data_IF_250430691483
#
_entry.id   IF_250430691483
#
_cell.length_a   1.000
_cell.length_b   1.000
_cell.length_c   1.000
_cell.angle_alpha   90.00
_cell.angle_beta   90.00
_cell.angle_gamma   90.00
#
_symmetry.space_group_name_H-M   'P 1'
#
loop_
_entity.id
_entity.type
_entity.pdbx_description
1 polymer ?
#
# COMPACT_ATOMS: atom_id res chain seq x y z
N UNK A 1 3.92 -43.16 -21.32
CA UNK A 1 3.24 -41.65 -21.51
C UNK A 1 4.28 -40.90 -22.13
N UNK A 2 4.13 -40.09 -23.12
CA UNK A 2 5.54 -39.63 -24.00
C UNK A 2 6.49 -38.33 -23.20
N UNK A 3 7.76 -39.05 -23.66
CA UNK A 3 8.80 -37.72 -22.94
C UNK A 3 8.81 -36.04 -23.63
N UNK A 4 8.31 -35.40 -22.45
CA UNK A 4 8.16 -33.91 -22.93
C UNK A 4 9.64 -33.65 -23.13
N UNK A 5 8.78 -33.08 -24.81
CA UNK A 5 10.06 -32.49 -25.61
C UNK A 5 10.41 -30.94 -24.72
N UNK A 6 11.38 -30.59 -24.09
CA UNK A 6 12.32 -29.40 -23.70
C UNK A 6 11.70 -28.41 -24.42
N UNK A 7 10.54 -27.63 -24.05
CA UNK A 7 9.85 -26.11 -24.58
C UNK A 7 11.53 -25.61 -25.27
N UNK A 8 11.12 -24.99 -26.03
CA UNK A 8 11.67 -24.03 -26.74
C UNK A 8 12.23 -22.62 -25.38
N UNK A 9 13.06 -21.92 -25.53
CA UNK A 9 13.19 -20.58 -24.80
C UNK A 9 12.15 -19.73 -25.40
N UNK A 10 11.58 -19.96 -26.80
CA UNK A 10 10.38 -18.94 -26.98
C UNK A 10 9.28 -19.52 -25.95
N UNK A 11 8.94 -20.86 -26.07
CA UNK A 11 7.59 -21.28 -25.41
C UNK A 11 7.87 -21.34 -24.17
N UNK A 12 9.45 -21.33 -23.63
CA UNK A 12 8.69 -21.21 -22.59
C UNK A 12 8.43 -19.75 -21.51
N UNK A 13 9.16 -18.52 -22.24
CA UNK A 13 8.64 -17.64 -22.50
C UNK A 13 7.35 -16.86 -22.11
N UNK A 14 6.17 -17.87 -23.41
CA UNK A 14 5.18 -17.95 -23.55
C UNK A 14 4.34 -18.05 -22.30
N UNK A 15 4.77 -19.58 -21.64
CA UNK A 15 4.18 -20.20 -20.54
C UNK A 15 4.43 -19.08 -19.37
N UNK A 16 5.62 -18.80 -19.52
CA UNK A 16 5.35 -18.01 -17.95
C UNK A 16 4.74 -16.78 -17.96
N UNK A 17 4.94 -15.72 -19.17
CA UNK A 17 3.99 -14.97 -19.55
C UNK A 17 2.48 -15.24 -19.35
N UNK A 18 1.93 -16.60 -19.62
CA UNK A 18 0.55 -17.22 -19.44
C UNK A 18 0.56 -17.08 -17.93
N UNK A 19 1.62 -18.05 -16.80
CA UNK A 19 1.26 -17.87 -15.97
C UNK A 19 1.40 -16.99 -14.69
N UNK A 20 2.26 -15.77 -15.08
CA UNK A 20 2.20 -14.28 -14.78
C UNK A 20 1.08 -13.70 -14.72
N UNK A 21 0.38 -13.64 -16.17
CA UNK A 21 -0.98 -13.05 -16.26
C UNK A 21 -1.84 -13.62 -15.31
N UNK A 22 -2.03 -14.94 -14.99
CA UNK A 22 -3.35 -15.70 -14.13
C UNK A 22 -2.93 -15.42 -13.03
N UNK A 23 -1.65 -15.04 -12.03
CA UNK A 23 -1.45 -15.12 -11.34
C UNK A 23 -2.01 -13.30 -11.10
N UNK A 24 -1.43 -12.54 -11.77
CA UNK A 24 -2.07 -11.16 -11.77
C UNK A 24 -3.54 -10.99 -11.38
N UNK A 25 -4.39 -11.85 -12.24
CA UNK A 25 -5.98 -11.83 -11.92
C UNK A 25 -6.33 -12.04 -11.12
N UNK A 26 -5.67 -13.56 -10.37
CA UNK A 26 -5.97 -13.83 -9.21
C UNK A 26 -5.96 -12.84 -7.98
N UNK A 27 -4.73 -12.41 -8.17
CA UNK A 27 -4.57 -11.30 -7.34
C UNK A 27 -5.15 -10.41 -7.24
N UNK A 28 -5.82 -10.02 -8.58
CA UNK A 28 -6.61 -8.68 -8.70
C UNK A 28 -7.42 -9.01 -8.11
N UNK A 29 -8.29 -10.33 -7.99
CA UNK A 29 -9.89 -10.77 -7.46
C UNK A 29 -9.55 -10.65 -5.56
N UNK A 30 -7.90 -11.02 -5.41
CA UNK A 30 -8.08 -10.86 -3.81
C UNK A 30 -7.96 -9.86 -3.72
N UNK A 31 -7.48 -8.61 -4.24
CA UNK A 31 -7.58 -6.98 -3.65
C UNK A 31 -9.05 -7.10 -4.10
N UNK A 32 -10.22 -7.54 -4.49
CA UNK A 32 -11.23 -6.77 -4.77
C UNK A 32 -12.03 -7.51 -3.66
N UNK A 33 -11.96 -9.07 -3.07
CA UNK A 33 -12.09 -9.28 -1.78
C UNK A 33 -12.13 -8.74 -0.76
N UNK A 34 -10.79 -8.18 -0.65
CA UNK A 34 -10.24 -7.83 0.87
C UNK A 34 -10.73 -5.79 0.71
N UNK A 35 -11.09 -5.49 0.07
CA UNK A 35 -11.71 -4.11 -0.53
C UNK A 35 -12.97 -4.11 -0.68
N UNK A 36 -13.80 -5.19 -0.39
CA UNK A 36 -15.19 -5.39 0.13
C UNK A 36 -15.51 -5.62 1.61
N UNK A 37 -14.03 -6.72 2.46
CA UNK A 37 -13.83 -6.87 3.58
C UNK A 37 -13.52 -5.56 4.62
N UNK A 38 -12.74 -4.61 4.13
CA UNK A 38 -12.29 -3.55 4.74
C UNK A 38 -13.56 -2.58 4.82
N UNK A 39 -14.71 -2.63 4.09
CA UNK A 39 -15.75 -1.94 3.88
C UNK A 39 -16.64 -2.44 4.49
N UNK A 40 -16.68 -3.52 5.09
CA UNK A 40 -17.86 -4.21 5.91
C UNK A 40 -16.97 -4.08 7.51
N UNK A 41 -15.96 -4.09 7.63
CA UNK A 41 -14.99 -3.72 9.04
C UNK A 41 -15.14 -2.10 9.20
N UNK A 42 -15.18 -1.16 8.19
CA UNK A 42 -15.51 0.33 8.59
C UNK A 42 -16.45 0.07 9.01
N UNK A 43 -17.60 -0.08 8.32
CA UNK A 43 -19.20 0.08 8.79
C UNK A 43 -18.98 -0.70 10.39
N UNK A 44 -18.38 -1.52 10.72
CA UNK A 44 -18.87 -2.24 11.75
C UNK A 44 -18.16 -1.75 12.93
N UNK A 45 -17.01 -1.38 12.66
CA UNK A 45 -16.51 -0.59 13.45
C UNK A 45 -16.80 1.06 14.04
N UNK A 46 -17.53 1.55 13.15
CA UNK A 46 -18.45 2.89 13.13
C UNK A 46 -19.48 2.37 14.23
N UNK A 47 -20.44 1.62 13.70
CA UNK A 47 -21.54 1.07 14.69
C UNK A 47 -20.77 0.44 16.22
N UNK A 48 -19.76 -0.07 16.66
CA UNK A 48 -19.65 -0.31 17.95
C UNK A 48 -19.04 0.58 18.54
N UNK A 49 -18.13 1.71 17.94
CA UNK A 49 -17.88 3.09 18.86
C UNK A 49 -19.16 4.05 18.47
N UNK A 50 -19.71 3.89 17.95
CA UNK A 50 -21.20 4.53 18.35
C UNK A 50 -21.97 3.83 19.67
N UNK A 51 -21.95 2.62 19.68
CA UNK A 51 -22.34 2.09 21.10
C UNK A 51 -21.33 1.92 22.04
N UNK A 52 -20.61 2.75 22.18
CA UNK A 52 -18.91 2.91 23.11
C UNK A 52 -18.56 1.73 23.78
N UNK A 53 -18.56 0.52 23.10
CA UNK A 53 -18.24 -0.39 22.86
C UNK A 53 -16.28 -0.48 22.92
N UNK A 54 -15.76 0.05 24.21
CA UNK A 54 -14.18 0.01 23.09
C UNK A 54 -13.36 -1.16 23.26
N UNK A 55 -13.39 -2.03 24.33
CA UNK A 55 -13.05 -3.46 23.88
C UNK A 55 -12.90 -4.36 22.25
N UNK A 56 -14.10 -4.21 21.91
CA UNK A 56 -14.55 -4.84 20.93
C UNK A 56 -13.59 -3.70 19.33
N UNK A 57 -13.93 -2.76 19.98
CA UNK A 57 -13.37 -1.63 18.90
C UNK A 57 -12.04 -1.91 18.64
N UNK A 58 -11.14 -1.53 20.00
CA UNK A 58 -9.74 -2.18 19.47
C UNK A 58 -9.10 -2.85 19.09
N UNK A 59 -9.86 -4.16 18.82
CA UNK A 59 -9.68 -5.63 18.15
C UNK A 59 -10.06 -5.36 16.36
N UNK A 60 -11.05 -4.87 16.47
CA UNK A 60 -11.36 -4.32 15.14
C UNK A 60 -11.04 -3.19 14.32
N UNK A 61 -10.13 -2.39 15.15
CA UNK A 61 -8.81 -1.43 14.50
C UNK A 61 -7.74 -2.49 14.13
N UNK A 62 -7.22 -3.39 14.82
CA UNK A 62 -5.74 -4.34 14.54
C UNK A 62 -6.39 -4.66 13.21
N UNK A 63 -7.70 -5.35 13.52
CA UNK A 63 -7.73 -6.44 11.88
C UNK A 63 -7.96 -5.54 11.12
N UNK A 64 -8.36 -4.02 11.40
CA UNK A 64 -8.44 -3.28 9.95
C UNK A 64 -6.60 -2.95 9.34
N UNK A 65 -6.20 -2.32 10.41
CA UNK A 65 -4.80 -1.98 10.53
C UNK A 65 -4.34 -3.29 9.48
N UNK A 66 -4.09 -4.11 10.37
CA UNK A 66 -3.35 -6.01 9.49
C UNK A 66 -3.92 -5.87 7.99
N UNK A 67 -5.62 -5.87 7.83
CA UNK A 67 -6.06 -6.00 5.94
C UNK A 67 -5.71 -4.55 5.39
N UNK A 68 -5.28 -3.50 5.70
CA UNK A 68 -4.61 -2.64 4.96
C UNK A 68 -3.21 -3.17 4.65
N UNK A 69 -2.60 -3.48 5.60
CA UNK A 69 -1.02 -3.86 5.24
C UNK A 69 -1.24 -5.51 4.25
N UNK A 70 -2.12 -6.09 4.35
CA UNK A 70 -1.97 -7.59 3.61
C UNK A 70 -2.18 -6.45 2.08
N UNK A 71 -3.62 -5.93 2.13
CA UNK A 71 -3.69 -5.03 1.19
C UNK A 71 -2.66 -4.57 0.08
N UNK A 72 -1.59 -3.47 0.85
CA UNK A 72 -0.56 -2.86 0.08
C UNK A 72 0.83 -4.55 -0.13
N UNK A 73 0.96 -5.60 0.80
CA UNK A 73 1.54 -6.39 0.64
C UNK A 73 0.89 -7.00 -0.81
N UNK A 74 -0.04 -7.17 -1.24
CA UNK A 74 -0.76 -7.82 -2.07
C UNK A 74 -0.30 -6.72 -3.70
N UNK A 75 -0.63 -5.63 -3.49
CA UNK A 75 -0.04 -4.39 -4.60
C UNK A 75 0.93 -4.91 -5.04
N UNK A 76 2.25 -4.77 -3.57
CA UNK A 76 3.79 -4.43 -4.14
C UNK A 76 4.00 -6.35 -4.70
N UNK A 77 3.04 -7.45 -4.18
CA UNK A 77 3.45 -8.65 -5.04
C UNK A 77 3.22 -8.79 -6.57
N UNK A 78 2.05 -7.52 -6.41
CA UNK A 78 1.75 -7.71 -8.00
C UNK A 78 2.52 -6.81 -9.06
N UNK A 79 3.28 -5.97 -8.45
CA UNK A 79 4.55 -5.05 -8.94
C UNK A 79 5.55 -6.35 -9.37
N UNK A 80 6.06 -7.11 -8.36
CA UNK A 80 6.69 -7.62 -8.34
C UNK A 80 6.85 -8.72 -9.23
N UNK A 81 5.20 -9.52 -9.41
CA UNK A 81 4.93 -10.30 -10.52
C UNK A 81 5.16 -9.91 -11.82
N UNK A 82 4.57 -8.34 -12.24
CA UNK A 82 4.98 -7.45 -13.25
C UNK A 82 6.43 -7.44 -13.37
N UNK A 83 7.32 -7.59 -12.70
CA UNK A 83 8.59 -7.03 -12.69
C UNK A 83 9.44 -8.37 -13.48
N UNK A 84 8.62 -9.61 -12.70
CA UNK A 84 9.22 -10.78 -13.00
C UNK A 84 8.93 -11.21 -14.49
N UNK A 85 7.67 -10.71 -15.15
CA UNK A 85 7.65 -11.25 -16.67
C UNK A 85 7.98 -10.03 -17.62
N UNK A 86 8.98 -8.75 -16.89
CA UNK A 86 9.62 -8.07 -17.87
C UNK A 86 11.38 -8.54 -17.55
N UNK A 87 11.37 -8.69 -16.46
CA UNK A 87 13.03 -9.98 -16.79
C UNK A 87 12.72 -10.83 -17.38
N UNK A 88 11.70 -11.59 -17.34
CA UNK A 88 11.76 -13.34 -18.23
C UNK A 88 11.74 -12.46 -19.70
N UNK A 89 11.04 -11.83 -20.05
CA UNK A 89 11.31 -11.20 -21.74
C UNK A 89 12.59 -10.18 -21.94
N UNK A 90 13.08 -9.53 -21.05
CA UNK A 90 14.68 -9.84 -20.89
C UNK A 90 15.99 -10.37 -21.36
N UNK A 91 15.66 -11.49 -20.32
CA UNK A 91 16.17 -12.92 -19.85
C UNK A 91 16.38 -13.34 -21.57
N UNK A 92 14.95 -13.33 -22.50
CA UNK A 92 14.85 -13.84 -23.33
C UNK A 92 15.86 -13.04 -24.42
N UNK A 93 15.70 -11.75 -24.58
CA UNK A 93 15.98 -10.90 -25.25
C UNK A 93 17.61 -11.04 -25.70
N UNK A 94 18.31 -10.97 -24.07
CA UNK A 94 19.96 -11.43 -23.76
C UNK A 94 20.07 -12.71 -24.52
N UNK A 95 19.00 -13.95 -24.56
CA UNK A 95 19.81 -15.10 -24.86
C UNK A 95 19.51 -15.31 -26.43
N UNK A 96 19.00 -14.31 -26.90
CA UNK A 96 18.70 -14.33 -28.37
C UNK A 96 19.94 -14.01 -29.29
N UNK A 97 20.32 -12.60 -28.70
CA UNK A 97 21.50 -12.12 -28.58
C UNK A 97 22.83 -12.77 -28.54
N UNK A 98 22.94 -13.72 -27.52
CA UNK A 98 23.88 -14.84 -27.40
C UNK A 98 23.94 -15.88 -28.36
N UNK A 99 22.92 -15.75 -28.98
CA UNK A 99 22.69 -17.27 -29.79
C UNK A 99 22.80 -16.41 -31.30
N UNK A 100 22.76 -15.27 -31.34
CA UNK A 100 22.56 -14.38 -32.87
C UNK A 100 24.57 -14.38 -32.59
N UNK A 101 25.26 -13.34 -31.86
CA UNK A 101 26.45 -13.93 -31.15
C UNK A 101 27.04 -15.32 -31.57
N UNK A 102 26.66 -16.27 -31.57
CA UNK A 102 27.47 -17.82 -31.04
C UNK A 102 27.54 -17.95 -32.90
N UNK A 103 26.19 -17.99 -33.44
CA UNK A 103 26.46 -17.79 -35.29
C UNK A 103 26.93 -16.74 -35.69
N UNK A 104 27.42 -15.54 -35.33
CA UNK A 104 28.34 -14.84 -36.17
C UNK A 104 30.07 -15.11 -35.92
N UNK A 105 29.83 -15.56 -34.03
CA UNK A 105 31.08 -16.28 -34.00
C UNK A 105 31.58 -17.69 -35.09
N UNK A 106 30.73 -18.35 -35.12
CA UNK A 106 30.57 -19.40 -36.14
C UNK A 106 31.00 -19.00 -37.84
N UNK A 107 30.27 -17.85 -38.03
CA UNK A 107 30.21 -17.42 -39.56
C UNK A 107 32.03 -16.66 -39.23
N UNK A 108 32.48 -16.07 -38.18
CA UNK A 108 33.74 -15.51 -38.30
C UNK A 108 35.20 -16.85 -38.01
N UNK A 109 34.59 -17.79 -37.83
CA UNK A 109 35.48 -19.18 -37.26
C UNK A 109 35.28 -19.37 -39.05
N UNK A 110 34.53 -19.38 -39.90
CA UNK A 110 34.52 -20.17 -41.02
C UNK A 110 34.95 -19.03 -41.91
N UNK A 111 34.92 -17.79 -42.26
CA UNK A 111 35.66 -16.61 -42.26
C UNK A 111 36.69 -16.28 -41.26
N UNK A 112 37.98 -16.90 -41.86
CA UNK A 112 39.43 -16.90 -40.91
C UNK A 112 40.06 -15.53 -41.59
N UNK A 113 40.49 -14.54 -40.73
CA UNK A 113 41.46 -13.68 -40.86
C UNK A 113 41.23 -12.43 -41.14
N UNK A 114 40.36 -11.63 -41.11
CA UNK A 114 39.76 -10.15 -41.59
C UNK A 114 39.07 -9.37 -40.34
N UNK A 115 38.65 -10.03 -39.40
CA UNK A 115 37.70 -9.15 -38.33
C UNK A 115 38.36 -9.94 -37.13
N UNK A 116 38.81 -8.31 -36.36
CA UNK A 116 39.31 -7.95 -34.94
C UNK A 116 39.17 -8.83 -34.30
N UNK A 117 39.00 -10.23 -33.35
CA UNK A 117 38.69 -10.89 -32.32
C UNK A 117 38.79 -10.56 -31.53
N UNK A 118 40.18 -9.62 -31.03
CA UNK A 118 39.94 -8.77 -29.91
C UNK A 118 39.00 -7.39 -29.86
N UNK A 119 38.74 -7.02 -30.80
CA UNK A 119 37.77 -5.95 -30.69
C UNK A 119 35.86 -6.82 -29.70
N UNK A 120 36.05 -8.00 -30.32
CA UNK A 120 34.51 -8.45 -30.08
C UNK A 120 34.90 -9.43 -28.69
N UNK A 121 36.13 -9.74 -28.65
CA UNK A 121 36.26 -9.87 -27.14
C UNK A 121 35.83 -9.46 -26.24
N UNK A 122 36.66 -7.77 -26.32
CA UNK A 122 36.22 -6.64 -25.61
C UNK A 122 34.98 -6.10 -25.62
N UNK A 123 34.02 -6.07 -26.34
CA UNK A 123 32.80 -6.14 -25.99
C UNK A 123 32.27 -7.00 -25.25
N UNK A 124 32.48 -8.16 -25.76
CA UNK A 124 31.51 -9.52 -24.60
C UNK A 124 31.90 -8.83 -23.19
N UNK A 125 33.66 -8.45 -22.99
CA UNK A 125 33.29 -8.81 -21.54
C UNK A 125 32.74 -7.45 -21.34
N UNK A 126 32.97 -6.24 -21.79
CA UNK A 126 32.38 -4.91 -21.29
C UNK A 126 30.86 -4.84 -20.98
N UNK A 127 29.96 -6.00 -22.23
CA UNK A 127 28.66 -6.70 -21.47
C UNK A 127 28.36 -7.15 -20.65
N UNK A 128 28.96 -7.94 -20.38
CA UNK A 128 29.20 -9.34 -19.17
C UNK A 128 29.27 -8.25 -17.90
N UNK A 129 29.68 -7.44 -17.99
CA UNK A 129 30.27 -6.49 -16.60
C UNK A 129 29.33 -5.36 -16.43
N UNK A 130 28.64 -5.10 -17.17
CA UNK A 130 27.31 -3.72 -17.58
C UNK A 130 26.49 -4.68 -17.07
N UNK A 131 26.28 -5.99 -17.36
CA UNK A 131 25.12 -7.09 -16.61
C UNK A 131 25.03 -7.67 -15.22
N UNK A 132 25.99 -7.69 -14.73
CA UNK A 132 26.64 -7.91 -13.12
C UNK A 132 26.40 -6.75 -13.01
N UNK A 133 26.93 -5.48 -13.35
CA UNK A 133 26.45 -4.21 -12.27
C UNK A 133 24.85 -3.65 -12.15
N UNK A 134 24.32 -4.19 -13.63
CA UNK A 134 22.90 -3.73 -13.80
C UNK A 134 21.93 -4.74 -12.50
N UNK A 135 22.43 -6.09 -12.35
CA UNK A 135 21.71 -7.18 -11.58
C UNK A 135 22.25 -6.95 -10.10
N UNK A 136 23.34 -6.03 -9.90
CA UNK A 136 23.65 -5.44 -8.29
C UNK A 136 22.92 -4.17 -7.74
N UNK A 137 22.44 -3.22 -8.93
CA UNK A 137 21.52 -2.38 -8.63
C UNK A 137 19.83 -2.57 -8.59
N UNK A 138 19.49 -3.86 -9.47
CA UNK A 138 18.50 -4.30 -8.94
C UNK A 138 18.06 -4.88 -7.51
N UNK A 139 19.35 -5.27 -6.95
CA UNK A 139 19.28 -6.66 -5.82
C UNK A 139 19.06 -4.81 -4.77
N UNK A 140 19.99 -4.05 -4.84
CA UNK A 140 20.28 -2.79 -4.16
C UNK A 140 18.85 -1.90 -3.73
N UNK A 141 18.16 -2.04 -5.12
CA UNK A 141 16.83 -1.42 -4.94
C UNK A 141 15.65 -2.44 -4.45
N UNK A 142 15.69 -3.58 -4.78
CA UNK A 142 14.73 -4.37 -4.21
C UNK A 142 14.84 -4.63 -2.23
N UNK A 143 15.79 -4.51 -2.23
CA UNK A 143 16.63 -4.69 -0.72
C UNK A 143 15.79 -3.46 -0.06
N UNK A 144 16.02 -1.89 -0.37
CA UNK A 144 16.07 -0.55 0.19
C UNK A 144 13.98 -0.74 0.10
N UNK A 145 13.39 -1.75 -1.58
CA UNK A 145 12.25 -1.61 -0.94
C UNK A 145 11.65 -2.04 -0.16
N UNK A 146 11.96 -3.28 0.59
CA UNK A 146 11.67 -4.52 1.40
C UNK A 146 11.86 -3.77 2.69
N UNK A 147 12.99 -3.08 3.14
CA UNK A 147 12.97 -2.22 4.40
C UNK A 147 12.39 -1.36 4.57
N UNK A 148 11.77 -0.42 3.26
CA UNK A 148 10.26 0.74 3.48
C UNK A 148 9.13 -0.13 3.67
N UNK A 149 9.23 -1.80 3.79
CA UNK A 149 8.06 -2.48 3.97
C UNK A 149 8.21 -2.67 5.55
N UNK A 150 8.85 -2.92 6.10
CA UNK A 150 9.07 -3.88 7.22
C UNK A 150 8.82 -3.17 9.05
N UNK A 151 8.15 -2.02 8.46
CA UNK A 151 8.14 -1.18 9.33
C UNK A 151 6.35 -1.55 10.63
N UNK A 152 7.34 -2.36 11.66
CA UNK A 152 6.01 -2.91 12.58
C UNK A 152 5.71 -1.85 13.54
N UNK A 153 5.16 -0.84 12.88
CA UNK A 153 4.23 0.12 13.54
C UNK A 153 3.01 -0.24 13.91
N UNK A 154 2.40 -1.58 13.82
CA UNK A 154 0.43 -2.20 13.77
C UNK A 154 -0.06 -1.65 15.23
N UNK A 155 0.80 -1.50 16.04
CA UNK A 155 0.16 -1.15 17.36
C UNK A 155 -0.38 0.30 17.69
N UNK A 156 0.93 0.94 16.97
CA UNK A 156 0.86 2.46 17.38
C UNK A 156 -0.46 2.92 16.26
N UNK A 157 0.15 2.34 14.80
CA UNK A 157 -1.28 2.91 13.98
C UNK A 157 -2.82 2.32 14.58
N UNK A 158 -3.04 1.10 14.94
CA UNK A 158 -3.90 0.68 15.50
C UNK A 158 -5.05 1.61 16.10
N UNK A 159 -3.97 2.47 17.64
CA UNK A 159 -4.27 3.59 18.23
C UNK A 159 -4.88 5.01 17.65
N UNK A 160 -4.08 5.09 16.97
CA UNK A 160 -4.25 6.55 15.96
C UNK A 160 -5.46 6.18 15.27
N UNK A 161 -5.57 4.80 14.49
CA UNK A 161 -7.23 4.23 13.69
C UNK A 161 -8.15 4.31 14.98
N UNK A 162 -8.33 4.16 15.73
CA UNK A 162 -9.00 4.02 16.59
C UNK A 162 -10.14 5.91 17.19
N UNK A 163 -8.63 6.40 17.18
CA UNK A 163 -8.84 7.66 17.58
C UNK A 163 -9.50 8.58 16.28
N UNK A 164 -9.02 8.63 15.13
CA UNK A 164 -9.81 8.88 13.75
C UNK A 164 -10.89 8.94 13.57
N UNK A 165 -11.25 7.43 13.84
CA UNK A 165 -12.71 6.86 13.89
C UNK A 165 -13.68 7.56 14.92
N UNK A 166 -13.49 7.62 16.51
CA UNK A 166 -13.66 8.32 17.55
C UNK A 166 -14.00 9.58 17.07
N UNK A 167 -13.43 10.97 16.60
CA UNK A 167 -13.27 12.00 16.07
C UNK A 167 -13.95 11.66 15.06
N UNK A 168 -14.32 11.14 13.65
CA UNK A 168 -14.91 11.18 12.43
C UNK A 168 -16.68 10.98 13.45
N UNK A 169 -16.73 10.32 14.13
CA UNK A 169 -18.26 9.86 14.90
C UNK A 169 -18.80 10.92 15.34
N UNK A 170 -17.61 11.68 16.56
CA UNK A 170 -17.84 12.77 17.21
C UNK A 170 -18.24 14.19 16.47
N UNK A 171 -17.41 14.22 14.94
CA UNK A 171 -18.17 15.24 14.22
C UNK A 171 -19.46 14.89 13.26
N UNK A 172 -19.74 13.45 12.78
CA UNK A 172 -20.80 13.15 12.04
C UNK A 172 -22.12 13.48 13.02
N UNK A 173 -21.60 13.24 14.23
CA UNK A 173 -23.16 13.03 15.58
C UNK A 173 -23.59 14.75 15.76
N UNK A 174 -22.57 15.49 15.59
CA UNK A 174 -22.27 16.76 15.90
C UNK A 174 -22.71 17.96 14.75
N UNK A 175 -22.46 17.36 13.74
CA UNK A 175 -22.95 17.95 12.39
C UNK A 175 -24.35 17.37 11.80
N UNK A 176 -24.85 16.03 12.37
CA UNK A 176 -26.12 15.85 12.62
C UNK A 176 -27.43 16.86 13.43
N UNK A 177 -26.58 16.65 15.01
CA UNK A 177 -27.13 17.58 15.91
C UNK A 177 -27.60 19.45 15.33
N UNK A 178 -26.53 19.67 14.67
CA UNK A 178 -26.63 21.18 14.11
C UNK A 178 -27.30 20.98 12.84
N UNK A 179 -27.61 20.27 11.98
CA UNK A 179 -28.58 20.16 10.77
C UNK A 179 -30.05 20.00 11.55
N UNK A 180 -30.11 19.68 12.53
CA UNK A 180 -31.68 19.69 13.11
C UNK A 180 -32.06 21.43 13.06
N UNK A 181 -32.85 22.04 12.17
CA UNK A 181 -33.41 22.70 12.71
C UNK A 181 -33.95 22.44 14.01
N UNK A 182 -33.38 23.85 14.95
CA UNK A 182 -34.14 24.35 16.11
C UNK A 182 -35.22 24.82 15.56
N UNK A 183 -36.20 24.48 14.95
CA UNK A 183 -37.50 25.12 14.55
C UNK A 183 -38.77 24.68 15.23
N UNK A 184 -38.81 25.27 16.70
CA UNK A 184 -40.45 25.32 17.01
C UNK A 184 -40.49 24.72 18.27
N UNK A 185 -39.52 24.58 19.26
CA UNK A 185 -39.90 24.61 20.64
C UNK A 185 -39.37 25.33 21.22
N UNK A 186 -39.85 26.74 20.94
CA UNK A 186 -39.75 28.29 21.95
C UNK A 186 -41.24 28.88 21.52
N UNK A 187 -42.23 28.64 22.90
CA UNK A 187 -42.97 29.52 23.24
C UNK A 187 -43.10 28.21 24.68
N UNK A 188 -43.34 29.39 25.31
CA UNK A 188 -43.46 28.90 26.90
C UNK A 188 -42.24 27.87 27.50
N UNK A 189 -41.17 28.67 28.21
CA UNK A 189 -41.62 27.99 29.66
C UNK A 189 -40.12 28.96 30.44
N UNK A 190 -40.24 30.34 31.01
CA UNK A 190 -39.77 30.93 32.17
C UNK A 190 -37.88 30.83 32.39
N UNK A 191 -37.47 31.99 32.40
CA UNK A 191 -36.16 32.32 32.91
C UNK A 191 -36.49 32.45 33.93
N UNK A 192 -36.17 31.59 35.11
CA UNK A 192 -35.90 31.77 36.45
C UNK A 192 -34.28 31.38 36.83
N UNK A 193 -33.26 31.87 36.38
CA UNK A 193 -31.52 31.67 37.05
C UNK A 193 -31.04 32.58 36.70
N UNK A 194 -31.59 33.99 36.83
CA UNK A 194 -30.48 35.28 36.93
C UNK A 194 -30.21 35.70 38.42
N UNK A 195 -29.73 34.61 39.33
CA UNK A 195 -29.93 35.19 41.13
C UNK A 195 -28.22 35.46 41.20
N UNK A 196 -27.44 34.60 40.69
CA UNK A 196 -26.09 35.17 40.86
C UNK A 196 -24.94 36.75 40.05
N UNK A 197 -25.90 37.34 39.61
CA UNK A 197 -25.36 38.46 39.22
C UNK A 197 -25.42 39.99 40.20
N UNK A 198 -26.84 39.72 41.03
CA UNK A 198 -26.75 40.36 42.02
C UNK A 198 -26.04 40.39 43.29
N UNK A 199 -25.13 39.32 43.79
CA UNK A 199 -24.66 39.08 44.68
C UNK A 199 -23.04 39.81 44.55
N UNK A 200 -22.37 39.77 43.28
CA UNK A 200 -21.34 40.39 43.01
C UNK A 200 -21.21 42.05 43.11
N UNK A 201 -22.40 42.45 43.02
CA UNK A 201 -22.59 44.12 43.22
C UNK A 201 -22.66 44.66 44.14
N UNK A 202 -23.31 43.78 45.67
CA UNK A 202 -23.78 43.63 46.98
C UNK A 202 -22.31 44.17 47.90
N UNK A 203 -21.14 43.49 46.53
CA UNK A 203 -20.23 43.40 47.63
C UNK A 203 -19.18 44.45 47.45
N UNK A 204 -19.43 45.18 46.58
CA UNK A 204 -18.72 47.23 46.34
C UNK A 204 -19.37 47.86 46.95
N UNK A 205 -20.35 47.85 47.30
CA UNK A 205 -21.22 48.80 48.18
C UNK A 205 -21.63 48.73 50.22
N UNK A 206 -20.70 48.32 50.50
CA UNK A 206 -20.71 47.86 52.03
C UNK A 206 -19.47 48.36 52.73
N UNK A 207 -18.59 49.36 52.19
CA UNK A 207 -17.71 49.95 53.04
C UNK A 207 -18.05 51.31 52.11
N UNK A 208 -18.54 52.27 53.19
CA UNK A 208 -18.91 53.60 53.68
C UNK A 208 -19.07 53.49 55.15
N UNK A 209 -17.89 54.48 55.66
CA UNK A 209 -17.25 55.79 55.89
C UNK A 209 -16.71 55.79 57.23
N UNK A 210 -15.54 56.98 56.96
CA UNK A 210 -14.79 57.80 58.00
C UNK A 210 -13.87 57.15 58.97
N UNK A 211 -12.95 58.32 59.32
CA UNK A 211 -11.93 59.19 58.62
C UNK A 211 -10.72 59.35 58.02
#
# INVERSE_FOLDING_TARGET
>A
MFGQKKLTPKEQLRETKREIRHNERDMDRELQNLAREEAKLIHDIKKMAANNQHGPLKVMAKNLVQLRAQKDKLITMKTTMTGVGYKASLMHSQAAVGQAMGRMTGVMGDMNEMMDATKTSKVMTEFARQNEYMNVKEDLLDDALMDAFDGDGVEEEAESVVNQVLEEIGLELGSKMADVPVGKLRDGVDKESIEDKAALEALHKVLPSLP
#
